data_IF_376705927906
#
_entry.id   IF_376705927906
#
_cell.length_a   1.000
_cell.length_b   1.000
_cell.length_c   1.000
_cell.angle_alpha   90.00
_cell.angle_beta   90.00
_cell.angle_gamma   90.00
#
_symmetry.space_group_name_H-M   'P 1'
#
loop_
_entity.id
_entity.type
_entity.pdbx_description
1 polymer ?
#
# COMPACT_ATOMS: atom_id res chain seq x y z
N UNK A 1 27.75 -6.43 -26.77
CA UNK A 1 26.39 -6.00 -25.65
C UNK A 1 27.07 -5.92 -24.19
N UNK A 2 27.56 -7.46 -23.50
CA UNK A 2 27.95 -7.47 -22.08
C UNK A 2 29.25 -6.05 -21.65
N UNK A 3 30.39 -6.25 -22.81
CA UNK A 3 31.50 -5.51 -23.06
C UNK A 3 30.91 -3.61 -23.03
N UNK A 4 30.17 -4.04 -23.79
CA UNK A 4 29.42 -2.27 -24.15
C UNK A 4 28.82 -1.31 -22.82
N UNK A 5 28.16 -2.43 -22.34
CA UNK A 5 27.34 -1.79 -20.41
C UNK A 5 28.66 -1.93 -19.52
N UNK A 6 29.49 -2.62 -19.31
CA UNK A 6 30.36 -2.75 -18.62
C UNK A 6 31.16 -1.52 -18.20
N UNK A 7 31.18 -0.95 -18.17
CA UNK A 7 31.28 0.47 -18.11
C UNK A 7 30.55 1.68 -17.64
N UNK A 8 29.18 1.11 -17.70
CA UNK A 8 28.05 2.11 -17.53
C UNK A 8 27.31 1.54 -16.46
N UNK A 9 26.35 2.62 -15.38
CA UNK A 9 25.48 1.58 -14.71
C UNK A 9 24.01 1.31 -15.38
N UNK A 10 23.73 0.79 -14.57
CA UNK A 10 21.65 -0.16 -15.26
C UNK A 10 21.60 0.84 -16.07
N UNK A 11 21.29 2.36 -15.16
CA UNK A 11 20.21 2.85 -15.69
C UNK A 11 20.89 4.05 -16.99
N UNK A 12 22.33 4.15 -16.75
CA UNK A 12 22.82 5.47 -18.16
C UNK A 12 22.92 4.29 -18.92
N UNK A 13 22.86 2.52 -19.01
CA UNK A 13 22.80 1.72 -20.43
C UNK A 13 21.08 2.16 -20.63
N UNK A 14 20.65 1.74 -20.04
CA UNK A 14 19.55 1.64 -20.16
C UNK A 14 18.54 3.37 -20.94
N UNK A 15 19.04 4.69 -20.40
CA UNK A 15 19.46 5.58 -21.13
C UNK A 15 19.60 5.90 -22.06
N UNK A 16 21.11 5.41 -22.55
CA UNK A 16 21.81 5.70 -24.03
C UNK A 16 20.70 4.14 -24.80
N UNK A 17 20.19 3.57 -24.54
CA UNK A 17 19.09 2.38 -25.43
C UNK A 17 18.00 3.27 -25.40
N UNK A 18 17.73 3.67 -24.78
CA UNK A 18 16.17 4.44 -25.15
C UNK A 18 16.23 6.04 -25.96
N UNK A 19 17.97 6.09 -25.92
CA UNK A 19 17.98 7.74 -26.90
C UNK A 19 18.34 6.81 -28.35
N UNK A 20 18.73 5.57 -28.50
CA UNK A 20 18.77 4.93 -29.40
C UNK A 20 17.45 4.25 -30.66
N UNK A 21 16.32 4.27 -29.37
CA UNK A 21 14.84 4.02 -29.70
C UNK A 21 14.41 3.08 -29.35
N UNK A 22 15.36 1.89 -28.47
CA UNK A 22 15.37 0.59 -27.93
C UNK A 22 14.69 0.68 -26.71
N UNK A 23 13.45 0.08 -26.26
CA UNK A 23 12.47 -0.19 -25.48
C UNK A 23 13.29 -0.20 -23.90
N UNK A 24 14.19 0.30 -23.36
CA UNK A 24 15.09 -0.72 -21.94
C UNK A 24 14.45 0.10 -20.78
N UNK A 25 14.38 -0.60 -19.71
CA UNK A 25 14.08 -0.22 -18.41
C UNK A 25 15.20 -0.79 -17.20
N UNK A 26 15.67 -0.19 -16.34
CA UNK A 26 16.58 -1.08 -15.34
C UNK A 26 16.08 -1.46 -14.70
N UNK A 27 17.19 -2.74 -14.66
CA UNK A 27 16.49 -3.77 -12.88
C UNK A 27 16.46 -3.12 -11.61
N UNK A 28 15.54 -2.47 -11.33
CA UNK A 28 15.73 -1.65 -9.78
C UNK A 28 15.62 -2.94 -8.35
N UNK A 29 16.60 -2.91 -7.33
CA UNK A 29 16.36 -3.49 -6.29
C UNK A 29 15.00 -2.61 -5.38
N UNK A 30 14.74 -3.56 -4.12
CA UNK A 30 13.33 -3.53 -3.74
C UNK A 30 13.71 -1.58 -3.07
N UNK A 31 15.39 -1.56 -2.58
CA UNK A 31 15.36 -0.35 -1.93
C UNK A 31 15.16 0.71 -2.80
N UNK A 32 15.69 1.01 -4.16
CA UNK A 32 15.99 1.38 -5.67
C UNK A 32 14.68 2.10 -5.79
N UNK A 33 13.38 1.18 -5.82
CA UNK A 33 12.09 1.31 -5.86
C UNK A 33 10.91 2.04 -4.92
N UNK A 34 11.65 1.95 -3.37
CA UNK A 34 11.28 2.73 -2.61
C UNK A 34 11.99 4.38 -3.01
N UNK A 35 13.19 4.37 -2.66
CA UNK A 35 13.61 5.42 -2.99
C UNK A 35 13.17 6.55 -4.39
N UNK A 36 12.64 5.63 -5.39
CA UNK A 36 12.18 6.02 -7.04
C UNK A 36 11.04 7.77 -6.94
N UNK A 37 12.20 8.83 -7.42
CA UNK A 37 11.11 9.99 -7.67
C UNK A 37 9.63 9.27 -8.34
N UNK A 38 9.61 8.75 -9.42
CA UNK A 38 8.34 8.47 -9.89
C UNK A 38 7.50 7.53 -8.97
N UNK A 39 8.04 6.62 -8.18
CA UNK A 39 7.58 5.93 -7.38
C UNK A 39 6.56 6.96 -5.97
N UNK A 40 7.43 7.66 -5.78
CA UNK A 40 7.23 8.43 -4.89
C UNK A 40 5.69 10.08 -5.04
N UNK A 41 6.04 10.59 -6.36
CA UNK A 41 5.58 11.42 -7.13
C UNK A 41 3.41 11.07 -7.14
N UNK A 42 4.13 9.56 -7.43
CA UNK A 42 2.27 8.67 -7.97
C UNK A 42 1.46 8.39 -6.39
N UNK A 43 2.51 8.26 -5.24
CA UNK A 43 1.75 7.81 -3.87
C UNK A 43 1.43 6.29 -4.42
N UNK A 44 2.87 5.66 -4.72
CA UNK A 44 2.76 4.15 -5.45
C UNK A 44 3.07 3.35 -4.02
N UNK A 45 3.63 4.20 -3.09
CA UNK A 45 3.54 3.29 -1.92
C UNK A 45 4.04 4.35 -1.07
N UNK A 46 3.03 3.87 0.39
CA UNK A 46 2.19 4.96 1.54
C UNK A 46 2.39 3.98 2.45
N UNK A 47 2.86 4.99 3.78
CA UNK A 47 2.63 4.52 5.06
C UNK A 47 1.26 4.49 5.89
N UNK A 48 1.12 3.31 6.58
CA UNK A 48 -0.08 2.79 7.09
C UNK A 48 0.37 3.02 8.27
N UNK A 49 -0.02 3.69 9.68
CA UNK A 49 -0.06 3.75 11.09
C UNK A 49 0.06 2.37 11.43
N UNK A 50 0.70 1.55 12.18
CA UNK A 50 0.36 0.71 13.08
C UNK A 50 -0.88 0.36 14.17
N UNK A 51 -1.47 -0.10 14.39
CA UNK A 51 -2.36 -0.24 15.52
C UNK A 51 -1.68 0.12 16.73
N UNK A 52 -0.59 -0.90 17.03
CA UNK A 52 0.02 -0.97 18.55
C UNK A 52 1.26 0.44 18.45
N UNK A 53 1.26 1.45 17.34
CA UNK A 53 2.50 2.24 17.40
C UNK A 53 3.55 1.70 16.87
N UNK A 54 5.10 2.71 17.00
CA UNK A 54 5.96 2.78 16.23
C UNK A 54 6.14 3.63 14.91
N UNK A 55 6.99 2.92 14.20
CA UNK A 55 7.16 3.43 12.72
C UNK A 55 5.36 3.45 11.55
N UNK A 56 5.41 3.69 10.64
CA UNK A 56 4.78 3.05 9.75
C UNK A 56 5.05 1.70 8.76
N UNK A 57 4.21 1.17 8.40
CA UNK A 57 4.85 0.10 7.63
C UNK A 57 4.40 0.55 6.07
N UNK A 58 5.75 0.65 5.28
CA UNK A 58 5.28 0.35 3.75
C UNK A 58 4.76 0.11 3.48
N UNK A 59 3.77 0.51 2.26
CA UNK A 59 2.25 -0.70 1.94
C UNK A 59 2.21 -0.20 0.13
N UNK A 60 1.60 -0.90 -0.07
CA UNK A 60 1.39 -0.76 -1.77
C UNK A 60 0.46 0.51 -2.23
N UNK A 61 0.06 1.41 -2.55
CA UNK A 61 -0.82 2.37 -2.99
C UNK A 61 -1.39 1.66 -3.78
N UNK A 62 -2.66 2.76 -3.92
CA UNK A 62 -3.87 2.89 -5.51
C UNK A 62 -3.08 2.98 -7.10
N UNK A 63 -2.81 1.52 -7.58
CA UNK A 63 -1.59 2.09 -8.97
C UNK A 63 -2.38 3.13 -9.73
N UNK A 64 -4.20 3.07 -9.72
CA UNK A 64 -4.99 3.96 -9.99
C UNK A 64 -5.69 5.00 -10.08
N UNK A 65 -4.65 6.08 -11.24
CA UNK A 65 -4.75 7.49 -10.95
C UNK A 65 -6.11 8.04 -11.62
N UNK A 66 -7.00 8.31 -10.32
CA UNK A 66 -8.81 8.77 -11.36
C UNK A 66 -8.56 10.53 -10.68
N UNK A 67 -8.65 10.96 -12.07
CA UNK A 67 -8.30 12.97 -11.53
C UNK A 67 -9.66 13.22 -11.39
N UNK A 68 -11.01 12.73 -10.63
CA UNK A 68 -12.10 13.27 -9.94
C UNK A 68 -12.06 12.37 -8.82
N UNK A 69 -11.57 11.46 -8.62
CA UNK A 69 -11.49 10.47 -7.62
C UNK A 69 -10.61 10.79 -6.33
N UNK A 70 -10.51 10.93 -5.54
CA UNK A 70 -9.60 11.61 -4.15
C UNK A 70 -9.18 10.78 -3.71
N UNK A 71 -7.76 10.29 -3.81
CA UNK A 71 -7.61 9.17 -2.91
C UNK A 71 -7.90 8.82 -1.54
N UNK A 72 -8.63 7.70 -0.63
CA UNK A 72 -8.78 7.62 0.09
C UNK A 72 -8.29 7.70 1.28
N UNK A 73 -8.88 8.46 2.30
CA UNK A 73 -7.72 8.46 3.81
C UNK A 73 -7.09 6.92 3.77
N UNK A 74 -5.73 6.70 4.46
CA UNK A 74 -4.78 6.11 4.82
C UNK A 74 -4.62 5.79 6.06
N UNK A 75 -6.05 4.85 6.48
CA UNK A 75 -6.85 4.50 7.77
C UNK A 75 -5.68 3.13 8.03
N UNK A 76 -5.70 3.09 9.03
CA UNK A 76 -4.36 1.70 9.95
C UNK A 76 -5.52 0.31 9.80
N UNK A 77 -5.11 -0.48 9.88
CA UNK A 77 -5.67 -1.75 9.94
C UNK A 77 -6.50 -1.95 10.85
N UNK A 78 -8.06 -2.60 10.97
CA UNK A 78 -8.26 -2.40 12.07
C UNK A 78 -7.74 -4.01 12.85
N UNK A 79 -8.19 -3.83 14.09
CA UNK A 79 -7.93 -5.19 15.28
C UNK A 79 -9.31 -5.94 15.17
N UNK A 80 -8.70 -7.16 15.42
CA UNK A 80 -10.06 -8.28 15.25
C UNK A 80 -11.23 -7.76 16.08
N UNK A 81 -12.15 -7.79 15.60
CA UNK A 81 -13.22 -7.27 16.38
C UNK A 81 -13.64 -5.90 16.57
N UNK A 82 -12.67 -5.55 15.91
CA UNK A 82 -12.97 -3.47 16.21
C UNK A 82 -14.04 -2.92 15.95
N UNK A 83 -14.69 -3.15 15.35
CA UNK A 83 -15.69 -2.85 14.62
C UNK A 83 -17.14 -3.73 14.90
N UNK A 84 -17.23 -4.52 15.40
CA UNK A 84 -18.17 -5.62 15.94
C UNK A 84 -19.61 -5.30 16.55
N UNK A 85 -19.21 -4.55 17.31
CA UNK A 85 -20.53 -4.06 18.02
C UNK A 85 -21.02 -2.63 17.38
N UNK A 86 -20.25 -2.29 16.17
CA UNK A 86 -21.18 -1.05 15.70
C UNK A 86 -21.99 -1.42 14.48
N UNK A 87 -21.10 -2.34 14.04
CA UNK A 87 -22.05 -2.93 12.62
C UNK A 87 -22.92 -3.67 12.96
N UNK A 88 -22.84 -4.85 14.00
CA UNK A 88 -23.86 -5.66 14.65
C UNK A 88 -25.49 -4.25 15.39
N UNK A 89 -24.90 -3.40 15.32
CA UNK A 89 -25.73 -2.37 15.74
C UNK A 89 -26.55 -1.81 14.57
N UNK A 90 -25.67 -1.23 13.61
CA UNK A 90 -26.45 -0.46 12.43
C UNK A 90 -26.82 -1.03 11.42
N UNK A 91 -26.77 -2.34 11.49
CA UNK A 91 -26.74 -3.24 10.07
C UNK A 91 -28.12 -4.30 10.51
N UNK A 92 -28.01 -4.53 11.69
CA UNK A 92 -28.83 -5.92 12.26
C UNK A 92 -29.36 -5.19 13.26
N UNK A 93 -29.61 -3.72 13.49
CA UNK A 93 -30.46 -3.04 14.91
C UNK A 93 -30.38 -4.04 16.28
N UNK A 94 -29.11 -4.65 16.55
CA UNK A 94 -28.93 -5.29 17.77
C UNK A 94 -28.83 -4.16 19.06
N UNK A 95 -29.45 -4.39 20.08
CA UNK A 95 -29.27 -3.97 21.10
C UNK A 95 -27.75 -4.08 21.40
N UNK A 96 -27.69 -3.39 22.64
CA UNK A 96 -26.39 -3.66 23.69
C UNK A 96 -26.45 -4.73 24.54
N UNK A 97 -27.65 -5.04 24.69
CA UNK A 97 -28.04 -6.63 25.71
C UNK A 97 -27.62 -7.83 25.35
N UNK A 98 -28.28 -7.89 23.99
CA UNK A 98 -28.31 -8.95 22.48
C UNK A 98 -26.80 -9.05 22.35
N UNK A 99 -25.99 -8.08 22.08
CA UNK A 99 -24.12 -8.17 21.38
C UNK A 99 -23.76 -8.41 22.68
N UNK A 100 -23.92 -8.07 23.95
CA UNK A 100 -23.23 -8.85 25.23
C UNK A 100 -23.51 -9.91 25.57
N UNK A 101 -24.74 -10.76 25.31
CA UNK A 101 -25.17 -11.76 24.78
C UNK A 101 -24.49 -12.77 24.13
N UNK A 102 -24.03 -12.45 22.84
CA UNK A 102 -23.88 -13.27 22.34
C UNK A 102 -22.44 -13.03 21.99
N UNK A 103 -21.44 -11.96 22.57
CA UNK A 103 -20.23 -12.18 23.39
C UNK A 103 -19.73 -13.35 24.54
N UNK A 104 -20.94 -13.47 25.61
CA UNK A 104 -20.87 -14.62 26.31
C UNK A 104 -21.08 -16.03 26.06
N UNK A 105 -21.71 -16.15 25.09
CA UNK A 105 -21.58 -17.13 24.29
C UNK A 105 -20.79 -17.75 23.52
N UNK A 106 -20.12 -16.85 23.46
CA UNK A 106 -18.72 -17.09 22.61
C UNK A 106 -18.42 -16.60 21.22
N UNK A 107 -19.62 -16.62 20.78
CA UNK A 107 -20.23 -16.57 18.94
C UNK A 107 -19.70 -15.48 18.18
N UNK A 108 -19.41 -14.17 19.21
CA UNK A 108 -18.50 -12.82 18.41
C UNK A 108 -17.59 -12.50 19.35
N UNK A 109 -16.40 -11.98 19.43
CA UNK A 109 -15.13 -11.87 19.62
C UNK A 109 -15.10 -10.37 20.66
#
# INVERSE_FOLDING_TARGET
>A
MKEWAAGMTNIDACRALAEAGVAAGPCLTAQQVIDDPHVAARNMLMEIPRPEGGDPVLTPGNPIKMSRVSEGPDVRMPWLGEHTNEVLAAELGLDDARIEQLRADGVIA
#
